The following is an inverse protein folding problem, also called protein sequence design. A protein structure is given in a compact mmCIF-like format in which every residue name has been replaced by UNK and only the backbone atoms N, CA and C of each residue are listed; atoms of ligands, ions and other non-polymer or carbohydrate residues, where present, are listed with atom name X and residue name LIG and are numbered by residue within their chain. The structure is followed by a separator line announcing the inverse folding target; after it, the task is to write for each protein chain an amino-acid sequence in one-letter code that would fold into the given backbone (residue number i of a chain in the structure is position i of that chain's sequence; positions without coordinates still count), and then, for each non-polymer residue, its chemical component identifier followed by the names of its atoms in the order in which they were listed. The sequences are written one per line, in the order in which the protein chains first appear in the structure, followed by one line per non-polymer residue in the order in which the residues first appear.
data_IF_401862679289
#
_entry.id   IF_401862679289
#
_cell.length_a   1.000
_cell.length_b   1.000
_cell.length_c   1.000
_cell.angle_alpha   90.00
_cell.angle_beta   90.00
_cell.angle_gamma   90.00
#
_symmetry.space_group_name_H-M   'P 1'
#
loop_
_entity.id
_entity.type
_entity.pdbx_description
1 polymer ?
#
# COMPACT_ATOMS: atom_id res chain seq x y z
N UNK A 1 -17.92 -8.82 2.83
CA UNK A 1 -17.21 -8.71 2.49
C UNK A 1 -16.24 -7.67 2.19
N UNK A 2 -15.55 -6.86 3.13
CA UNK A 2 -14.52 -6.00 2.74
C UNK A 2 -13.80 -5.87 2.00
N UNK A 3 -12.93 -6.86 1.07
CA UNK A 3 -11.99 -7.50 0.43
C UNK A 3 -12.85 -7.11 -0.65
N UNK A 4 -13.73 -6.95 -1.28
CA UNK A 4 -15.29 -6.96 -2.43
C UNK A 4 -15.22 -5.46 -2.61
N UNK A 5 -15.22 -5.05 -1.40
CA UNK A 5 -16.57 -3.49 -1.82
C UNK A 5 -15.90 -2.51 -2.64
N UNK A 6 -14.77 -2.40 -2.95
CA UNK A 6 -14.36 -1.51 -3.90
C UNK A 6 -14.63 -2.09 -5.65
N UNK A 7 -14.78 -4.19 -5.89
CA UNK A 7 -15.28 -4.57 -7.23
C UNK A 7 -16.84 -4.77 -7.05
N UNK A 8 -17.59 -4.66 -6.11
CA UNK A 8 -18.84 -4.88 -5.93
C UNK A 8 -19.35 -5.46 -7.33
N UNK A 9 -19.59 -3.98 -8.21
CA UNK A 9 -20.21 -4.16 -9.44
C UNK A 9 -19.47 -4.69 -10.19
N UNK A 10 -18.74 -5.51 -10.06
CA UNK A 10 -17.89 -7.35 -10.93
C UNK A 10 -18.68 -8.42 -11.06
N UNK A 11 -19.19 -8.28 -9.85
CA UNK A 11 -20.76 -9.68 -9.54
C UNK A 11 -21.49 -9.16 -9.31
N UNK A 12 -22.06 -8.20 -9.87
CA UNK A 12 -23.70 -7.38 -9.82
C UNK A 12 -23.59 -7.63 -11.53
N UNK A 13 -24.82 -8.91 -11.68
CA UNK A 13 -25.46 -9.71 -13.26
C UNK A 13 -26.69 -10.06 -13.21
N UNK A 14 -27.31 -10.14 -14.40
CA UNK A 14 -28.65 -10.67 -14.31
C UNK A 14 -29.42 -8.98 -14.32
N UNK A 15 -31.21 -9.49 -14.54
CA UNK A 15 -32.41 -8.74 -14.26
C UNK A 15 -32.52 -8.96 -12.92
N UNK A 16 -31.95 -7.11 -12.58
CA UNK A 16 -32.33 -7.22 -10.84
C UNK A 16 -31.15 -7.33 -10.24
N UNK A 17 -30.17 -6.65 -10.71
CA UNK A 17 -28.42 -6.37 -10.00
C UNK A 17 -28.30 -6.97 -8.88
N UNK A 18 -28.78 -8.91 -8.72
CA UNK A 18 -28.29 -9.63 -7.59
C UNK A 18 -26.65 -10.09 -7.81
N UNK A 19 -25.85 -9.98 -6.82
CA UNK A 19 -24.75 -10.13 -6.65
C UNK A 19 -24.50 -11.99 -6.30
N UNK A 20 -23.30 -12.22 -7.70
CA UNK A 20 -23.05 -13.53 -7.34
C UNK A 20 -22.23 -13.59 -6.55
N UNK A 21 -22.45 -14.49 -4.85
CA UNK A 21 -22.21 -14.30 -4.09
C UNK A 21 -21.17 -15.52 -4.37
N UNK A 22 -21.23 -16.50 -4.81
CA UNK A 22 -20.55 -17.97 -5.08
C UNK A 22 -19.26 -17.39 -5.53
N UNK A 23 -19.20 -16.50 -6.69
CA UNK A 23 -18.14 -15.88 -7.56
C UNK A 23 -17.53 -15.00 -6.22
N UNK A 24 -18.23 -14.16 -5.72
CA UNK A 24 -17.21 -13.32 -5.11
C UNK A 24 -16.67 -13.57 -3.83
N UNK A 25 -17.14 -14.52 -3.39
CA UNK A 25 -16.24 -15.90 -1.95
C UNK A 25 -15.25 -16.27 -2.50
N UNK A 26 -15.07 -16.89 -3.71
CA UNK A 26 -14.07 -17.64 -4.73
C UNK A 26 -13.10 -16.66 -4.79
N UNK A 27 -13.06 -14.96 -5.13
CA UNK A 27 -12.20 -14.43 -5.75
C UNK A 27 -11.91 -13.88 -4.17
N UNK A 28 -12.53 -13.51 -3.29
CA UNK A 28 -11.97 -13.35 -1.89
C UNK A 28 -10.90 -13.86 -1.17
N UNK A 29 -11.58 -15.56 -1.86
CA UNK A 29 -10.72 -16.44 -1.01
C UNK A 29 -9.29 -16.83 -1.86
N UNK A 30 -9.31 -16.64 -2.70
CA UNK A 30 -8.06 -16.17 -3.96
C UNK A 30 -7.30 -14.89 -3.52
N UNK A 31 -7.67 -14.21 -3.45
CA UNK A 31 -6.91 -13.08 -2.72
C UNK A 31 -6.14 -12.96 -1.48
N UNK A 32 -6.87 -13.85 -0.57
CA UNK A 32 -6.73 -13.60 0.68
C UNK A 32 -5.82 -14.45 0.89
N UNK A 33 -5.45 -15.61 -0.01
CA UNK A 33 -4.57 -16.58 -0.19
C UNK A 33 -2.93 -15.63 -0.57
N UNK A 34 -3.08 -15.02 -2.02
CA UNK A 34 -2.48 -14.43 -2.75
C UNK A 34 -1.74 -13.12 -1.50
N UNK A 35 -2.64 -12.33 -0.57
CA UNK A 35 -1.78 -11.55 0.57
C UNK A 35 -1.47 -11.99 2.05
N UNK A 36 -2.19 -13.27 2.06
CA UNK A 36 -1.69 -13.94 3.19
C UNK A 36 -2.32 -13.60 4.41
N UNK A 37 -3.34 -13.36 4.03
CA UNK A 37 -4.48 -13.32 5.35
C UNK A 37 -4.71 -14.36 6.06
N UNK A 38 -4.24 -14.05 7.38
CA UNK A 38 -4.44 -15.41 8.52
C UNK A 38 -5.87 -14.89 8.96
N UNK A 39 -6.56 -15.73 8.64
CA UNK A 39 -7.71 -15.92 8.91
C UNK A 39 -8.71 -16.86 8.67
N UNK A 40 -9.64 -17.93 9.77
CA UNK A 40 -10.13 -18.93 9.41
C UNK A 40 -10.97 -19.43 8.47
N UNK A 41 -11.90 -17.81 8.61
CA UNK A 41 -12.79 -17.86 7.27
C UNK A 41 -13.09 -16.06 7.09
N UNK A 42 -12.18 -15.50 5.89
CA UNK A 42 -11.84 -14.47 5.69
C UNK A 42 -13.07 -13.84 5.13
N UNK A 43 -14.09 -14.85 4.70
CA UNK A 43 -15.51 -14.24 4.14
C UNK A 43 -16.17 -13.54 4.80
N UNK A 44 -15.99 -14.44 6.39
CA UNK A 44 -17.62 -14.42 7.57
C UNK A 44 -16.76 -13.16 8.54
N UNK A 45 -15.20 -13.36 8.69
CA UNK A 45 -14.68 -12.89 9.52
C UNK A 45 -14.86 -10.73 9.54
N UNK A 46 -14.61 -10.28 10.52
CA UNK A 46 -15.11 -9.42 10.62
C UNK A 46 -13.62 -8.59 10.08
N UNK A 47 -13.26 -7.30 9.86
CA UNK A 47 -11.32 -7.00 9.68
C UNK A 47 -11.61 -6.65 10.89
N UNK A 48 -12.90 -5.75 11.88
CA UNK A 48 -11.94 -5.21 13.33
C UNK A 48 -11.32 -6.26 13.82
N UNK A 49 -11.09 -7.76 13.77
CA UNK A 49 -11.10 -8.53 14.76
C UNK A 49 -10.00 -9.41 14.39
N UNK A 50 -9.06 -8.60 13.23
CA UNK A 50 -8.05 -9.07 12.57
C UNK A 50 -7.16 -8.12 13.45
N UNK A 51 -5.92 -9.27 13.06
CA UNK A 51 -4.40 -8.13 13.71
C UNK A 51 -4.40 -6.59 12.87
N UNK A 52 -3.41 -5.81 13.39
CA UNK A 52 -3.03 -4.71 12.54
C UNK A 52 -2.58 -5.01 11.21
N UNK A 53 -2.00 -6.03 11.02
CA UNK A 53 -1.08 -6.76 9.40
C UNK A 53 -2.26 -6.96 8.73
N UNK A 54 -3.01 -8.24 9.29
CA UNK A 54 -4.01 -8.87 8.54
C UNK A 54 -4.90 -7.76 8.22
N UNK A 55 -5.86 -7.05 8.88
CA UNK A 55 -6.29 -4.98 8.33
C UNK A 55 -5.77 -4.60 7.05
N UNK A 56 -4.54 -4.12 7.03
CA UNK A 56 -3.64 -4.00 6.35
C UNK A 56 -3.66 -4.56 4.80
N UNK A 57 -3.33 -6.29 4.99
CA UNK A 57 -3.49 -6.76 3.95
C UNK A 57 -5.13 -6.63 3.50
N UNK A 58 -5.84 -6.53 3.73
CA UNK A 58 -7.43 -6.79 3.74
C UNK A 58 -7.40 -5.55 2.78
N UNK A 59 -6.54 -4.03 3.21
CA UNK A 59 -7.22 -2.83 2.56
C UNK A 59 -6.12 -2.90 0.98
N UNK A 60 -5.29 -3.79 1.02
CA UNK A 60 -4.50 -4.00 0.11
C UNK A 60 -5.03 -4.69 -1.14
N UNK A 61 -5.69 -5.71 -0.41
CA UNK A 61 -6.58 -7.06 -1.26
C UNK A 61 -7.77 -6.39 -1.90
N UNK A 62 -8.38 -5.35 -0.90
CA UNK A 62 -9.42 -4.85 -1.46
C UNK A 62 -9.08 -3.99 -3.14
N UNK A 63 -7.91 -3.35 -3.16
CA UNK A 63 -7.94 -2.64 -4.45
C UNK A 63 -7.01 -3.77 -5.39
N UNK A 64 -6.33 -4.62 -5.35
CA UNK A 64 -5.58 -5.92 -5.84
C UNK A 64 -6.96 -6.48 -6.99
N UNK A 65 -7.88 -6.58 -6.41
CA UNK A 65 -8.91 -7.08 -6.98
C UNK A 65 -9.64 -6.38 -8.41
N UNK A 66 -9.30 -5.29 -8.49
CA UNK A 66 -9.32 -4.11 -9.56
C UNK A 66 -8.38 -3.94 -10.27
N UNK A 67 -7.43 -5.06 -10.40
CA UNK A 67 -6.02 -5.07 -11.37
C UNK A 67 -5.20 -3.89 -11.72
N UNK A 68 -5.31 -2.67 -11.20
CA UNK A 68 -4.65 -1.31 -10.99
C UNK A 68 -3.19 -1.21 -11.60
N UNK A 69 -2.62 -0.79 -12.52
CA UNK A 69 -1.59 -0.39 -12.63
C UNK A 69 -0.52 0.36 -12.42
N UNK A 70 -1.22 1.08 -11.49
CA UNK A 70 -0.39 2.07 -10.14
C UNK A 70 -1.17 1.96 -9.01
N UNK A 71 -0.28 1.55 -8.23
CA UNK A 71 -0.82 1.71 -6.17
C UNK A 71 -0.16 3.20 -6.15
N UNK A 72 -0.81 4.13 -5.24
CA UNK A 72 -0.32 4.74 -3.98
C UNK A 72 -0.75 4.10 -2.81
N UNK A 73 0.07 4.08 -2.23
CA UNK A 73 0.30 3.48 -0.50
C UNK A 73 0.93 4.70 0.34
N UNK A 74 -0.25 5.09 0.91
CA UNK A 74 -0.17 6.32 1.93
C UNK A 74 0.01 5.77 3.66
N UNK A 75 1.49 5.54 3.75
CA UNK A 75 1.83 5.21 4.96
C UNK A 75 1.35 3.20 5.47
N UNK A 76 1.65 2.55 4.60
CA UNK A 76 1.00 1.34 4.28
C UNK A 76 1.49 0.52 5.35
N UNK A 77 2.63 1.01 6.17
CA UNK A 77 3.18 0.09 7.23
C UNK A 77 2.61 0.30 9.13
N UNK A 78 2.29 1.64 8.81
CA UNK A 78 1.82 2.50 10.12
C UNK A 78 1.74 1.97 11.06
N UNK A 79 2.00 1.20 12.59
CA UNK A 79 1.17 0.81 13.25
C UNK A 79 1.10 -0.46 13.23
N UNK A 80 1.74 -1.13 12.47
CA UNK A 80 2.01 -2.40 12.51
C UNK A 80 3.15 -2.87 13.06
N UNK A 81 3.19 -4.49 13.76
CA UNK A 81 4.42 -4.78 13.81
C UNK A 81 5.59 -5.42 12.95
N UNK A 82 6.82 -5.15 13.58
CA UNK A 82 7.78 -5.62 12.66
C UNK A 82 7.48 -6.85 11.75
N UNK A 83 7.39 -7.82 11.97
CA UNK A 83 7.04 -9.06 11.64
C UNK A 83 6.01 -8.91 9.89
N UNK A 84 4.70 -8.23 10.66
CA UNK A 84 3.95 -7.47 9.70
C UNK A 84 4.08 -6.76 8.53
N UNK A 85 4.91 -5.59 8.94
CA UNK A 85 5.45 -4.88 8.11
C UNK A 85 6.71 -5.46 6.75
N UNK A 86 6.95 -6.67 7.18
CA UNK A 86 7.95 -7.21 6.14
C UNK A 86 6.90 -8.19 5.06
N UNK A 87 5.48 -8.73 5.60
CA UNK A 87 4.46 -8.76 4.82
C UNK A 87 4.24 -8.00 3.94
N UNK A 88 3.59 -7.35 4.28
CA UNK A 88 3.81 -6.15 3.73
C UNK A 88 4.81 -5.68 2.42
N UNK A 89 5.81 -5.49 2.91
CA UNK A 89 7.06 -5.48 1.77
C UNK A 89 6.72 -6.48 0.89
N UNK A 90 6.60 -7.40 1.17
CA UNK A 90 6.83 -8.75 0.12
C UNK A 90 5.55 -8.55 -0.66
N UNK A 91 4.17 -8.19 -0.67
CA UNK A 91 3.25 -7.84 -1.40
C UNK A 91 3.41 -6.96 -2.21
N UNK A 92 4.37 -5.52 -1.62
CA UNK A 92 4.01 -4.75 -2.47
C UNK A 92 5.50 -4.97 -3.48
N UNK A 93 6.27 -5.35 -3.02
CA UNK A 93 7.30 -6.18 -4.57
C UNK A 93 7.05 -7.04 -5.22
N UNK A 94 5.77 -8.04 -4.77
CA UNK A 94 5.44 -8.87 -5.55
C UNK A 94 4.42 -8.11 -6.61
N UNK A 95 3.98 -6.56 -6.56
CA UNK A 95 2.73 -6.02 -7.06
C UNK A 95 4.04 -5.29 -8.22
N UNK A 96 5.13 -4.77 -7.85
CA UNK A 96 6.04 -4.07 -8.66
C UNK A 96 6.86 -5.06 -9.48
N UNK A 97 7.28 -6.26 -9.20
CA UNK A 97 7.62 -7.37 -9.93
C UNK A 97 6.79 -7.95 -10.84
N UNK A 98 5.15 -7.96 -11.13
CA UNK A 98 4.29 -7.91 -11.70
C UNK A 98 4.23 -6.60 -12.85
N UNK A 99 4.93 -5.42 -12.42
CA UNK A 99 4.55 -4.45 -13.47
C UNK A 99 3.74 -3.56 -12.90
N UNK A 100 3.28 -3.61 -12.31
CA UNK A 100 2.72 -2.16 -11.08
C UNK A 100 3.56 -1.10 -10.90
N UNK A 101 3.05 -0.09 -11.34
CA UNK A 101 3.70 1.08 -10.66
C UNK A 101 3.41 1.61 -9.17
N UNK A 102 4.60 1.68 -8.36
CA UNK A 102 4.03 1.79 -6.72
C UNK A 102 4.44 3.57 -6.62
N UNK A 103 3.38 3.74 -6.00
CA UNK A 103 4.72 5.26 -5.58
C UNK A 103 4.02 5.08 -3.37
N UNK A 104 4.68 5.29 -3.38
CA UNK A 104 4.76 4.76 -1.47
C UNK A 104 5.27 6.12 -0.75
N UNK A 105 4.13 6.41 0.07
CA UNK A 105 4.40 7.52 1.05
C UNK A 105 4.85 7.19 2.39
N UNK A 106 5.70 7.50 2.94
CA UNK A 106 6.20 7.06 4.25
C UNK A 106 7.13 8.38 5.23
N UNK A 107 6.76 8.12 6.27
CA UNK A 107 7.83 9.17 6.75
C UNK A 107 9.12 8.41 8.23
N UNK A 108 8.69 6.92 7.23
CA UNK A 108 9.84 6.34 8.14
C UNK A 108 10.68 6.23 6.95
N UNK A 109 12.25 6.46 6.82
CA UNK A 109 13.22 7.14 6.07
C UNK A 109 13.39 5.78 5.60
N UNK A 110 14.12 4.74 7.31
CA UNK A 110 14.37 2.80 7.02
C UNK A 110 13.53 2.63 5.56
N UNK A 111 12.38 2.63 5.43
CA UNK A 111 11.35 2.25 4.54
C UNK A 111 11.54 2.60 3.25
N UNK A 112 11.82 3.74 3.06
CA UNK A 112 11.65 4.26 1.60
C UNK A 112 13.38 3.95 1.23
N UNK A 113 14.27 4.25 2.05
CA UNK A 113 15.87 3.19 1.42
C UNK A 113 15.63 1.99 1.58
N UNK A 114 15.39 1.16 1.87
CA UNK A 114 15.09 -0.24 2.01
C UNK A 114 14.10 -0.58 0.58
N UNK A 115 13.17 0.21 0.13
CA UNK A 115 11.91 -0.32 -0.84
C UNK A 115 12.25 0.26 -2.02
N UNK A 116 12.33 1.82 -2.27
CA UNK A 116 12.11 2.58 -3.83
C UNK A 116 13.60 2.32 -4.41
N UNK A 117 13.23 2.53 -5.62
CA UNK A 117 14.08 3.03 -6.50
C UNK A 117 14.69 4.55 -6.66
N UNK A 118 13.62 5.20 -6.46
CA UNK A 118 13.63 6.62 -6.30
C UNK A 118 13.08 7.06 -5.43
N UNK A 119 13.50 8.31 -4.95
CA UNK A 119 12.60 8.71 -3.32
C UNK A 119 12.75 10.37 -3.66
N UNK A 120 11.83 10.80 -3.73
CA UNK A 120 11.27 12.46 -3.37
C UNK A 120 10.89 12.67 -2.24
N UNK A 121 11.47 13.94 -1.98
CA UNK A 121 11.74 14.28 -0.56
C UNK A 121 10.46 15.65 -0.66
N UNK A 122 9.74 15.78 0.17
CA UNK A 122 9.19 17.20 -0.08
C UNK A 122 9.03 17.45 1.36
N UNK A 123 8.68 19.31 1.78
CA UNK A 123 8.76 20.01 2.19
C UNK A 123 8.09 21.31 1.97
N UNK A 124 6.99 21.64 3.15
CA UNK A 124 5.98 22.78 2.74
C UNK A 124 5.56 22.51 1.41
N UNK A 125 5.09 21.48 0.77
CA UNK A 125 4.30 21.48 -0.13
C UNK A 125 5.08 21.14 -1.58
N UNK A 126 6.02 21.25 -1.14
CA UNK A 126 7.13 21.52 -2.78
C UNK A 126 7.94 20.29 -2.79
N UNK A 127 8.59 19.35 -3.75
CA UNK A 127 9.35 18.71 -3.79
C UNK A 127 10.87 19.69 -4.06
N UNK A 128 11.94 18.77 -2.73
CA UNK A 128 12.48 19.78 -2.51
C UNK A 128 14.01 19.01 -3.22
N UNK A 129 14.25 17.57 -3.34
CA UNK A 129 15.12 16.92 -4.34
C UNK A 129 14.32 15.27 -4.25
N UNK A 130 15.00 14.79 -5.14
CA UNK A 130 14.91 13.29 -6.11
C UNK A 130 16.23 13.07 -5.91
N UNK A 131 16.17 11.75 -5.45
CA UNK A 131 17.60 10.57 -5.02
C UNK A 131 17.07 9.35 -5.89
N UNK A 132 17.97 8.94 -6.80
CA UNK A 132 18.23 7.59 -7.22
C UNK A 132 18.53 6.26 -6.70
N UNK A 133 18.17 5.16 -6.53
CA UNK A 133 18.74 3.96 -6.14
C UNK A 133 20.06 3.74 -5.80
N UNK A 134 20.99 4.00 -5.12
CA UNK A 134 22.60 3.78 -5.32
C UNK A 134 22.93 5.28 -4.80
N UNK A 135 22.13 6.09 -4.57
CA UNK A 135 22.68 7.63 -4.62
C UNK A 135 21.67 8.18 -3.02
N UNK A 136 21.16 7.00 -2.28
CA UNK A 136 20.34 7.31 -1.07
C UNK A 136 21.41 7.57 0.04
N UNK A 137 21.30 8.61 0.50
CA UNK A 137 22.55 9.34 1.85
C UNK A 137 21.79 9.90 3.00
N UNK A 138 21.35 8.97 3.91
CA UNK A 138 20.35 9.38 4.88
C UNK A 138 20.25 10.85 5.51
N UNK A 139 21.36 11.71 6.10
CA UNK A 139 21.78 13.07 6.41
C UNK A 139 20.99 14.04 4.92
N UNK A 140 21.43 13.83 3.75
CA UNK A 140 20.94 14.77 2.72
C UNK A 140 19.54 14.71 2.63
N UNK A 141 19.04 13.30 2.87
CA UNK A 141 17.15 13.06 2.99
C UNK A 141 17.19 13.90 4.06
N UNK A 142 17.52 13.67 5.05
CA UNK A 142 16.91 14.24 6.27
C UNK A 142 16.79 15.50 6.24
N UNK A 143 18.23 16.09 5.60
CA UNK A 143 18.39 17.76 5.63
C UNK A 143 17.29 18.61 4.65
N UNK A 144 17.19 17.84 3.16
CA UNK A 144 16.01 18.22 2.72
C UNK A 144 14.73 18.36 3.23
N UNK A 145 14.06 17.12 4.23
CA UNK A 145 12.92 16.68 5.12
C UNK A 145 13.24 18.28 5.33
N UNK A 146 14.12 18.73 6.31
CA UNK A 146 14.08 19.54 7.45
C UNK A 146 14.05 20.51 7.46
N UNK A 147 14.36 21.52 5.48
CA UNK A 147 15.12 22.55 4.92
C UNK A 147 13.23 23.52 5.37
N UNK A 148 14.00 24.46 6.47
CA UNK A 148 12.72 25.41 7.35
C UNK A 148 12.82 26.64 5.96
N UNK A 149 13.60 26.82 5.25
CA UNK A 149 12.78 27.45 3.80
C UNK A 149 13.28 29.09 4.24
N UNK A 150 14.38 28.76 4.97
CA UNK A 150 15.51 30.29 5.43
C UNK A 150 15.48 30.89 3.75
N UNK A 151 15.11 31.83 3.36
CA UNK A 151 15.14 32.21 2.55
C UNK A 151 16.27 33.12 2.30
N UNK A 152 17.45 32.89 2.33
CA UNK A 152 18.48 34.00 2.28
C UNK A 152 18.11 35.42 1.38
N UNK A 153 17.60 35.92 1.83
CA UNK A 153 17.43 37.53 1.66
C UNK A 153 18.80 37.81 1.18
N UNK A 154 19.33 37.63 0.00
CA UNK A 154 20.34 38.77 -0.21
C UNK A 154 20.05 39.68 -0.58
N UNK A 155 20.40 40.80 -0.11
CA UNK A 155 20.33 42.25 -0.50
C UNK A 155 20.72 42.00 -2.56
#
# INVERSE_FOLDING_TARGET
TNIALSSLQNYAGGLGGMIDRGRLAGDVQKMSTSVQISAKDIVRTLVKNLSGGNQQKVVIGKWLLRDPKVFILDEPTRGIDVGAKNEVYKIINSLAAGGAGILMISSELEELVGMCDRIMVMAHGEIRATYERGSFDREELLRAAMWDGIRSSSK
#
